data_IF_984317745378
#
_entry.id   IF_984317745378
#
_cell.length_a   1.000
_cell.length_b   1.000
_cell.length_c   1.000
_cell.angle_alpha   90.00
_cell.angle_beta   90.00
_cell.angle_gamma   90.00
#
_symmetry.space_group_name_H-M   'P 1'
#
loop_
_entity.id
_entity.type
_entity.pdbx_description
1 polymer ?
#
# COMPACT_ATOMS: atom_id res chain seq x y z
N UNK A 1 12.64 -14.92 -1.93
CA UNK A 1 12.23 -16.19 -1.50
C UNK A 1 11.73 -16.90 -2.55
N UNK A 2 11.45 -18.29 -2.65
CA UNK A 2 10.71 -19.24 -3.73
C UNK A 2 9.41 -19.27 -3.10
N UNK A 3 7.87 -19.89 -3.97
CA UNK A 3 6.77 -19.78 -3.09
C UNK A 3 6.43 -21.12 -4.55
N UNK A 4 5.81 -21.99 -4.19
CA UNK A 4 4.80 -22.75 -4.95
C UNK A 4 3.71 -22.51 -4.83
N UNK A 5 2.98 -22.26 -6.05
CA UNK A 5 1.61 -22.30 -6.22
C UNK A 5 0.75 -23.68 -7.05
N UNK A 6 -0.03 -24.25 -6.54
CA UNK A 6 -0.69 -24.75 -7.13
C UNK A 6 -1.56 -24.18 -8.17
N UNK A 7 -1.88 -25.06 -8.95
CA UNK A 7 -2.84 -24.09 -10.50
C UNK A 7 -2.73 -25.26 -11.20
N UNK A 8 -4.62 -25.26 -11.61
CA UNK A 8 -5.05 -26.04 -12.86
C UNK A 8 -4.90 -26.13 -13.70
N UNK A 9 -5.03 -26.97 -14.66
CA UNK A 9 -4.15 -27.04 -16.11
C UNK A 9 -5.10 -26.16 -16.71
N UNK A 10 -6.18 -25.96 -16.86
CA UNK A 10 -7.23 -25.15 -17.54
C UNK A 10 -6.88 -23.55 -17.46
N UNK A 11 -6.48 -23.11 -16.23
CA UNK A 11 -5.48 -21.70 -15.61
C UNK A 11 -4.46 -21.80 -16.23
N UNK A 12 -3.65 -22.79 -16.14
CA UNK A 12 -2.17 -22.62 -16.58
C UNK A 12 -2.39 -22.40 -18.35
N UNK A 13 -2.79 -23.32 -18.93
CA UNK A 13 -2.86 -23.69 -20.56
C UNK A 13 -3.32 -21.79 -21.01
N UNK A 14 -4.30 -21.23 -20.62
CA UNK A 14 -5.16 -19.29 -20.42
C UNK A 14 -3.34 -18.82 -19.72
N UNK A 15 -2.75 -18.62 -19.16
CA UNK A 15 -1.83 -18.13 -18.55
C UNK A 15 -0.84 -18.40 -19.76
N UNK A 16 -0.37 -19.32 -20.46
CA UNK A 16 0.37 -19.59 -21.07
C UNK A 16 0.14 -18.59 -23.03
N UNK A 17 -0.93 -18.94 -22.85
CA UNK A 17 -1.79 -18.02 -23.97
C UNK A 17 -1.58 -16.42 -24.08
N UNK A 18 -1.95 -16.31 -22.60
CA UNK A 18 -1.64 -14.62 -22.37
C UNK A 18 -0.42 -14.22 -22.36
N UNK A 19 0.89 -15.36 -21.72
CA UNK A 19 2.28 -14.90 -21.65
C UNK A 19 2.64 -14.41 -23.14
N UNK A 20 1.90 -15.52 -24.03
CA UNK A 20 2.71 -15.62 -25.55
C UNK A 20 1.94 -13.70 -25.77
N UNK A 21 1.04 -13.43 -26.03
CA UNK A 21 0.52 -11.62 -26.14
C UNK A 21 1.64 -10.76 -25.74
N UNK A 22 1.31 -11.17 -24.37
CA UNK A 22 1.73 -9.45 -23.67
C UNK A 22 3.52 -9.86 -23.60
N UNK A 23 4.41 -11.11 -24.17
CA UNK A 23 5.77 -11.57 -24.33
C UNK A 23 6.39 -11.26 -23.23
N UNK A 24 5.77 -11.99 -22.55
CA UNK A 24 6.35 -12.34 -20.93
C UNK A 24 6.21 -13.58 -20.96
N UNK A 25 7.04 -14.20 -19.06
CA UNK A 25 6.61 -15.60 -18.81
C UNK A 25 5.75 -15.69 -17.99
N UNK A 26 5.33 -16.61 -17.96
CA UNK A 26 3.71 -17.06 -16.90
C UNK A 26 4.52 -16.38 -15.65
N UNK A 27 5.59 -16.99 -15.04
CA UNK A 27 6.09 -16.26 -13.92
C UNK A 27 5.94 -15.26 -13.80
N UNK A 28 6.10 -14.15 -14.70
CA UNK A 28 5.73 -12.73 -15.00
C UNK A 28 4.83 -12.12 -14.66
N UNK A 29 3.90 -12.88 -15.37
CA UNK A 29 2.14 -12.84 -15.19
C UNK A 29 1.44 -12.90 -14.05
N UNK A 30 2.10 -14.18 -13.08
CA UNK A 30 1.66 -14.27 -11.54
C UNK A 30 2.29 -13.21 -10.85
N UNK A 31 3.52 -12.96 -10.79
CA UNK A 31 3.93 -12.47 -9.93
C UNK A 31 3.88 -10.62 -10.16
N UNK A 32 3.22 -10.32 -11.50
CA UNK A 32 2.54 -8.88 -11.74
C UNK A 32 1.15 -9.19 -11.04
N UNK A 33 0.09 -9.87 -11.36
CA UNK A 33 -0.88 -10.08 -10.65
C UNK A 33 -0.75 -10.21 -8.88
N UNK A 34 -0.12 -10.77 -8.59
CA UNK A 34 -0.15 -10.70 -7.47
C UNK A 34 0.36 -9.23 -7.05
N UNK A 35 1.23 -8.94 -7.31
CA UNK A 35 1.52 -7.22 -6.98
C UNK A 35 0.55 -6.48 -6.86
N UNK A 36 -0.13 -6.58 -7.96
CA UNK A 36 -1.43 -5.74 -8.22
C UNK A 36 -2.36 -5.92 -7.35
N UNK A 37 -2.71 -6.86 -6.91
CA UNK A 37 -3.85 -7.42 -5.80
C UNK A 37 -3.24 -6.98 -4.67
N UNK A 38 -2.21 -7.13 -4.36
CA UNK A 38 -1.81 -6.72 -2.90
C UNK A 38 -2.12 -4.93 -2.84
N UNK A 39 -1.56 -4.34 -4.19
CA UNK A 39 -1.55 -2.93 -3.88
C UNK A 39 -2.97 -2.10 -4.13
N UNK A 40 -3.77 -3.25 -4.60
CA UNK A 40 -5.25 -2.65 -5.11
C UNK A 40 -5.95 -3.15 -3.70
N UNK A 41 -5.80 -3.91 -3.01
CA UNK A 41 -6.35 -4.38 -1.75
C UNK A 41 -5.79 -3.52 -0.69
N UNK A 42 -4.52 -2.83 -0.32
CA UNK A 42 -4.00 -1.94 0.43
C UNK A 42 -5.11 -0.71 0.36
N UNK A 43 -4.64 -0.14 -1.34
CA UNK A 43 -5.57 0.91 -1.69
C UNK A 43 -7.11 0.72 -1.07
N UNK A 44 -7.68 -0.24 -1.33
CA UNK A 44 -9.03 -0.14 -1.07
C UNK A 44 -9.28 -0.57 0.59
N UNK A 45 -8.26 -1.20 1.15
CA UNK A 45 -8.75 -1.07 2.81
C UNK A 45 -8.24 0.31 3.38
N UNK A 46 -7.69 1.47 2.42
CA UNK A 46 -7.39 2.54 3.19
C UNK A 46 -8.79 3.23 2.48
N UNK A 47 -8.84 3.38 1.71
CA UNK A 47 -10.55 4.10 0.88
C UNK A 47 -11.33 3.55 1.54
N UNK A 48 -12.00 2.00 2.21
CA UNK A 48 -12.41 1.72 3.12
C UNK A 48 -12.98 2.25 4.81
N UNK A 49 -11.59 2.94 4.84
CA UNK A 49 -11.53 4.14 6.32
C UNK A 49 -12.46 4.61 6.38
N UNK A 50 -13.14 4.56 7.33
CA UNK A 50 -13.89 6.35 7.87
C UNK A 50 -12.73 7.23 8.03
N UNK A 51 -13.23 8.68 7.52
CA UNK A 51 -12.70 9.83 7.60
C UNK A 51 -11.88 9.90 8.79
N UNK A 52 -12.79 9.58 10.38
CA UNK A 52 -11.87 9.77 11.48
C UNK A 52 -10.97 8.81 11.92
N UNK A 53 -11.24 7.53 11.24
CA UNK A 53 -10.20 6.20 11.43
C UNK A 53 -8.71 6.86 10.00
N UNK A 54 -9.02 7.40 9.29
CA UNK A 54 -7.98 8.05 8.42
C UNK A 54 -6.92 9.59 9.16
N UNK A 55 -8.01 10.34 9.74
CA UNK A 55 -7.37 11.58 10.63
C UNK A 55 -6.52 10.94 11.58
N UNK A 56 -6.89 9.91 12.52
CA UNK A 56 -6.28 8.96 13.53
C UNK A 56 -5.05 8.08 12.67
N UNK A 57 -5.12 7.53 11.80
CA UNK A 57 -3.69 7.08 11.16
C UNK A 57 -2.83 8.27 10.88
N UNK A 58 -3.06 9.36 10.48
CA UNK A 58 -2.37 10.44 9.99
C UNK A 58 -1.79 11.09 11.40
N UNK A 59 -2.47 11.45 12.44
CA UNK A 59 -1.78 11.39 13.94
C UNK A 59 -1.04 11.00 14.34
N UNK A 60 -1.15 9.32 14.39
CA UNK A 60 -0.29 8.18 14.60
C UNK A 60 1.01 8.36 13.83
N UNK A 61 1.26 9.01 12.12
CA UNK A 61 2.32 9.02 11.57
C UNK A 61 2.69 10.41 12.07
N UNK A 62 2.53 11.66 12.35
CA UNK A 62 3.06 12.59 13.04
C UNK A 62 3.64 12.15 13.71
N UNK A 63 3.07 11.73 15.08
CA UNK A 63 3.53 11.11 16.27
C UNK A 63 4.83 10.53 16.12
N UNK A 64 4.89 10.05 15.34
CA UNK A 64 5.88 8.91 14.46
C UNK A 64 7.54 9.66 14.24
N UNK A 65 7.03 10.74 13.55
CA UNK A 65 8.25 11.89 13.24
C UNK A 65 8.60 12.66 13.92
N UNK A 66 7.57 13.38 15.47
CA UNK A 66 7.79 14.31 16.23
C UNK A 66 8.81 13.76 17.12
N UNK A 67 9.76 14.68 17.34
CA UNK A 67 10.49 14.39 18.10
C UNK A 67 9.99 14.61 20.15
N UNK A 68 10.06 14.03 20.57
CA UNK A 68 8.93 14.21 21.45
C UNK A 68 10.22 14.80 22.52
N UNK A 69 11.24 15.51 22.43
CA UNK A 69 11.91 15.88 23.46
C UNK A 69 12.00 17.87 22.88
N UNK A 70 11.76 18.23 21.85
CA UNK A 70 11.95 19.04 21.17
C UNK A 70 10.40 19.97 21.98
N UNK A 71 11.16 21.31 22.68
CA UNK A 71 9.94 22.16 23.25
C UNK A 71 10.15 23.18 22.50
N UNK A 72 8.47 24.30 22.53
CA UNK A 72 8.48 25.32 21.58
C UNK A 72 7.84 26.23 23.06
N UNK A 73 7.73 27.76 22.61
CA UNK A 73 7.23 28.33 23.54
C UNK A 73 5.86 28.54 23.25
N UNK A 74 4.52 29.07 24.84
CA UNK A 74 3.47 29.30 24.43
C UNK A 74 3.72 30.52 22.87
N UNK A 75 4.31 31.74 23.09
CA UNK A 75 4.35 32.35 22.33
C UNK A 75 4.97 32.60 20.91
N UNK A 76 5.62 31.21 20.93
CA UNK A 76 6.19 30.58 19.41
C UNK A 76 4.53 30.06 18.56
N UNK A 77 3.90 29.28 19.34
CA UNK A 77 2.90 28.30 19.44
C UNK A 77 1.84 29.59 18.74
N UNK A 78 1.27 30.67 19.48
CA UNK A 78 0.44 31.46 19.55
C UNK A 78 0.79 32.24 17.38
N UNK A 79 1.80 32.53 17.48
CA UNK A 79 2.93 33.26 16.32
C UNK A 79 2.09 32.31 14.79
N UNK A 80 2.83 31.12 15.13
CA UNK A 80 2.46 29.83 14.08
C UNK A 80 1.32 29.62 14.27
N UNK A 81 0.12 29.94 14.86
CA UNK A 81 -1.54 30.14 14.50
C UNK A 81 -1.64 31.29 14.01
N UNK A 82 -0.90 32.20 13.79
CA UNK A 82 -1.24 33.67 13.27
C UNK A 82 -1.76 34.07 13.85
N UNK A 83 -1.63 34.40 15.38
CA UNK A 83 -2.67 35.08 16.53
C UNK A 83 -1.40 36.04 17.32
#
# INVERSE_FOLDING_TARGET
>A
MRKLIDIDETTLTKLKVISIFEKTSVKGLIENAVQMYVKNKQSSQFKNLSDEEKEDIGMLMLMQEADRNEKVSEEEIFRMLGK
#
